data_IF_955303508938
#
_entry.id   IF_955303508938
#
_cell.length_a   1.000
_cell.length_b   1.000
_cell.length_c   1.000
_cell.angle_alpha   90.00
_cell.angle_beta   90.00
_cell.angle_gamma   90.00
#
_symmetry.space_group_name_H-M   'P 1'
#
loop_
_entity.id
_entity.type
_entity.pdbx_description
1 polymer ?
#
# COMPACT_ATOMS: atom_id res chain seq x y z
N UNK A 1 17.30 -12.84 -10.15
CA UNK A 1 17.40 -11.41 -10.45
C UNK A 1 16.01 -10.63 -9.61
N UNK A 2 14.79 -11.50 -9.48
CA UNK A 2 13.66 -10.82 -9.16
C UNK A 2 13.56 -10.53 -7.12
N UNK A 3 14.32 -12.16 -6.29
CA UNK A 3 14.37 -12.06 -5.29
C UNK A 3 14.93 -10.88 -4.66
N UNK A 4 15.69 -9.82 -5.04
CA UNK A 4 15.80 -8.48 -4.25
C UNK A 4 14.67 -7.61 -4.07
N UNK A 5 13.55 -7.70 -4.88
CA UNK A 5 12.68 -6.68 -4.94
C UNK A 5 11.50 -7.14 -4.79
N UNK A 6 11.32 -8.65 -4.42
CA UNK A 6 9.59 -9.11 -3.49
C UNK A 6 10.43 -10.33 -3.07
N UNK A 7 11.36 -10.93 -2.30
CA UNK A 7 11.60 -11.92 -1.55
C UNK A 7 12.50 -11.62 -0.44
N UNK A 8 13.30 -10.87 -0.68
CA UNK A 8 14.22 -10.74 0.69
C UNK A 8 14.31 -9.42 1.45
N UNK A 9 14.42 -9.91 2.76
CA UNK A 9 13.49 -8.71 3.91
C UNK A 9 14.67 -8.15 4.19
N UNK A 10 14.51 -7.33 5.02
CA UNK A 10 15.71 -6.16 5.98
C UNK A 10 16.55 -7.36 6.46
N UNK A 11 16.32 -8.59 7.54
CA UNK A 11 17.11 -9.67 7.81
C UNK A 11 17.80 -10.41 6.78
N UNK A 12 17.51 -10.43 5.99
CA UNK A 12 18.16 -10.78 4.63
C UNK A 12 19.77 -10.17 4.39
N UNK A 13 19.88 -8.59 4.29
CA UNK A 13 20.68 -7.96 3.99
C UNK A 13 21.43 -7.34 5.19
N UNK A 14 20.50 -6.94 6.06
CA UNK A 14 21.21 -6.45 7.27
C UNK A 14 20.51 -6.79 8.29
N UNK A 15 21.03 -7.67 9.45
CA UNK A 15 20.54 -8.15 11.05
C UNK A 15 20.51 -7.44 11.50
N UNK A 16 21.26 -6.48 11.76
CA UNK A 16 21.33 -5.08 12.73
C UNK A 16 20.32 -4.51 12.62
N UNK A 17 20.27 -3.98 11.09
CA UNK A 17 18.88 -2.86 10.37
C UNK A 17 17.71 -3.60 11.32
N UNK A 18 17.02 -5.07 10.95
CA UNK A 18 16.59 -5.67 11.92
C UNK A 18 15.85 -5.90 12.95
N UNK A 19 17.59 -5.97 13.47
CA UNK A 19 17.13 -6.16 15.38
C UNK A 19 16.67 -4.47 15.94
N UNK A 20 17.57 -3.53 15.29
CA UNK A 20 17.17 -2.04 15.50
C UNK A 20 15.38 -2.04 15.07
N UNK A 21 15.06 -2.40 14.12
CA UNK A 21 13.60 -1.78 14.12
C UNK A 21 12.21 -2.96 15.00
N UNK A 22 12.78 -4.19 15.92
CA UNK A 22 12.18 -4.77 16.51
C UNK A 22 12.65 -4.17 18.23
N UNK A 23 13.48 -3.59 18.30
CA UNK A 23 13.60 -2.83 19.35
C UNK A 23 13.40 -1.85 19.13
N UNK A 24 12.79 -0.78 18.67
CA UNK A 24 11.88 0.63 18.02
C UNK A 24 10.83 0.09 18.27
N UNK A 25 9.92 -1.03 17.70
CA UNK A 25 8.82 -1.63 17.83
C UNK A 25 8.42 -1.92 19.60
N UNK A 26 9.22 -2.28 20.13
CA UNK A 26 9.18 -3.11 21.67
C UNK A 26 9.70 -1.85 22.25
N UNK A 27 10.53 -0.29 21.95
CA UNK A 27 9.94 0.83 23.19
C UNK A 27 9.01 1.44 22.59
N UNK A 28 8.45 1.41 21.59
CA UNK A 28 7.22 1.93 21.04
C UNK A 28 5.57 1.25 21.40
N UNK A 29 6.07 -0.29 22.14
CA UNK A 29 4.59 -0.53 22.34
C UNK A 29 4.60 -0.28 24.29
N UNK A 30 6.04 -0.08 24.36
CA UNK A 30 5.65 0.38 26.12
C UNK A 30 6.11 1.58 26.70
N UNK A 31 6.01 2.42 25.78
CA UNK A 31 6.39 4.17 26.05
C UNK A 31 4.79 5.00 25.57
N UNK A 32 4.77 5.92 26.51
CA UNK A 32 4.02 7.08 25.97
C UNK A 32 4.64 8.03 25.03
N UNK A 33 4.17 8.31 23.89
CA UNK A 33 4.46 9.38 23.31
C UNK A 33 3.81 10.47 23.44
N UNK A 34 4.45 11.28 23.52
CA UNK A 34 4.31 13.02 23.93
C UNK A 34 3.63 14.08 22.47
N UNK A 35 4.55 13.68 21.72
CA UNK A 35 4.88 14.74 20.73
C UNK A 35 3.87 15.04 19.76
N UNK A 36 3.31 16.02 19.82
CA UNK A 36 1.64 16.24 18.88
C UNK A 36 1.92 15.87 17.56
N UNK A 37 3.56 15.62 17.30
CA UNK A 37 3.46 15.45 15.46
C UNK A 37 4.24 13.51 15.56
N UNK A 38 3.78 13.32 16.60
CA UNK A 38 4.43 11.64 16.31
C UNK A 38 2.99 10.79 16.44
N UNK A 39 2.52 9.80 16.53
CA UNK A 39 1.52 8.66 15.88
C UNK A 39 1.89 7.49 16.05
N UNK A 40 1.09 6.30 16.46
CA UNK A 40 1.68 5.27 16.53
C UNK A 40 0.60 4.89 15.56
N UNK A 41 1.48 4.26 14.39
CA UNK A 41 0.69 3.78 12.96
C UNK A 41 0.17 2.10 13.36
N UNK A 42 -0.64 1.68 13.04
CA UNK A 42 -1.37 -0.12 13.12
C UNK A 42 0.05 -0.85 11.86
N UNK A 43 0.26 -2.05 12.50
CA UNK A 43 1.00 -2.71 11.71
C UNK A 43 0.48 -3.09 10.38
N UNK A 44 -0.65 -3.19 10.32
CA UNK A 44 -1.26 -2.89 9.42
C UNK A 44 -1.19 -2.18 8.02
N UNK A 45 -1.59 -0.43 8.62
CA UNK A 45 -1.02 0.73 7.99
C UNK A 45 0.46 0.57 7.40
N UNK A 46 1.22 0.32 8.35
CA UNK A 46 2.82 0.06 8.04
C UNK A 46 3.14 -0.88 7.08
N UNK A 47 2.31 -2.20 7.13
CA UNK A 47 2.65 -2.87 5.71
C UNK A 47 1.98 -2.39 4.26
N UNK A 48 1.44 -2.13 4.37
CA UNK A 48 0.51 -1.15 3.22
C UNK A 48 1.56 0.01 2.32
N UNK A 49 2.19 0.62 3.57
CA UNK A 49 3.35 1.75 3.45
C UNK A 49 4.06 1.53 2.60
N UNK A 50 4.65 0.16 3.02
CA UNK A 50 6.25 -0.86 2.75
C UNK A 50 5.93 -1.38 1.59
N UNK A 51 4.67 -1.81 1.11
CA UNK A 51 4.06 -2.24 -0.26
C UNK A 51 4.65 -2.00 -1.57
N UNK A 52 4.29 -2.56 -2.35
CA UNK A 52 4.88 -2.26 -3.83
C UNK A 52 3.72 -1.35 -4.51
N UNK A 53 2.97 -0.76 -3.64
CA UNK A 53 2.06 0.41 -4.16
C UNK A 53 2.72 1.62 -4.21
N UNK A 54 3.57 1.59 -3.37
CA UNK A 54 4.53 3.13 -3.08
C UNK A 54 5.82 3.30 -4.25
N UNK A 55 5.78 2.11 -5.17
CA UNK A 55 6.84 2.01 -6.17
C UNK A 55 6.09 2.97 -7.81
N UNK A 56 4.92 2.96 -7.48
CA UNK A 56 4.35 3.46 -8.65
C UNK A 56 3.11 5.00 -8.34
N UNK A 57 3.32 5.86 -9.54
CA UNK A 57 2.48 6.85 -8.99
C UNK A 57 1.19 6.67 -9.56
N UNK A 58 -0.43 7.43 -9.02
CA UNK A 58 -1.70 7.47 -8.88
C UNK A 58 -1.57 8.64 -8.79
N UNK A 59 -1.81 9.82 -9.50
CA UNK A 59 -2.23 11.05 -9.70
C UNK A 59 -4.28 10.93 -10.03
N UNK A 60 -4.56 11.86 -9.36
CA UNK A 60 -6.01 11.90 -9.85
C UNK A 60 -6.79 11.10 -8.90
N UNK A 61 -8.13 10.34 -9.59
CA UNK A 61 -8.83 9.80 -8.67
C UNK A 61 -9.96 8.49 -9.68
N UNK A 62 -10.26 7.43 -9.49
CA UNK A 62 -11.05 7.16 -10.03
C UNK A 62 -12.31 8.00 -10.63
N UNK A 63 -13.24 7.32 -11.37
CA UNK A 63 -14.19 7.85 -11.49
C UNK A 63 -15.34 7.45 -10.02
N UNK A 64 -16.31 8.81 -10.80
CA UNK A 64 -17.31 8.57 -9.19
C UNK A 64 -18.00 7.29 -9.70
N UNK A 65 -18.17 6.54 -10.85
CA UNK A 65 -19.08 5.75 -11.22
C UNK A 65 -18.14 4.14 -10.11
N UNK A 66 -16.99 4.51 -10.12
CA UNK A 66 -15.90 3.44 -9.42
C UNK A 66 -15.86 3.47 -8.10
N UNK A 67 -16.20 4.66 -7.85
CA UNK A 67 -16.17 5.06 -6.31
C UNK A 67 -16.98 4.95 -5.11
N UNK A 68 -18.21 4.75 -6.14
CA UNK A 68 -19.72 4.43 -5.25
C UNK A 68 -19.90 2.91 -5.50
N UNK A 69 -19.26 1.91 -6.35
CA UNK A 69 -19.12 0.48 -6.49
C UNK A 69 -19.41 0.29 -4.91
N UNK A 70 -20.04 -1.36 -4.70
CA UNK A 70 -20.19 -1.43 -3.49
C UNK A 70 -18.84 -2.46 -3.22
N UNK A 71 -18.32 -2.84 -2.09
CA UNK A 71 -17.07 -3.62 -1.78
C UNK A 71 -17.03 -4.98 -2.69
N UNK A 72 -17.74 -5.79 -2.81
CA UNK A 72 -17.92 -6.93 -4.03
C UNK A 72 -17.81 -6.58 -5.57
N UNK A 73 -18.30 -5.63 -5.73
CA UNK A 73 -18.00 -5.09 -7.05
C UNK A 73 -16.39 -4.52 -7.34
N UNK A 74 -16.23 -3.53 -6.37
CA UNK A 74 -15.19 -3.33 -6.35
C UNK A 74 -13.49 -4.57 -6.52
N UNK A 75 -14.12 -5.42 -5.37
CA UNK A 75 -13.33 -6.42 -5.43
C UNK A 75 -13.10 -7.86 -6.49
N UNK A 76 -13.92 -7.42 -7.32
CA UNK A 76 -14.04 -8.16 -8.34
C UNK A 76 -12.89 -8.42 -9.28
N UNK A 77 -11.97 -8.62 -9.10
CA UNK A 77 -10.75 -8.24 -10.79
C UNK A 77 -11.16 -8.85 -11.24
N UNK A 78 -11.78 -9.53 -12.10
CA UNK A 78 -12.24 -9.46 -13.41
C UNK A 78 -12.81 -8.78 -14.42
N UNK A 79 -14.12 -8.60 -13.40
CA UNK A 79 -15.20 -7.53 -13.94
C UNK A 79 -14.36 -6.09 -13.98
N UNK A 80 -13.11 -5.53 -12.85
CA UNK A 80 -12.21 -4.25 -13.17
C UNK A 80 -11.80 -4.30 -13.96
N UNK A 81 -10.55 -5.08 -14.13
CA UNK A 81 -9.99 -5.62 -15.13
C UNK A 81 -10.15 -5.84 -17.01
N UNK A 82 -11.55 -6.26 -16.28
CA UNK A 82 -12.55 -6.12 -17.91
C UNK A 82 -12.54 -5.05 -18.94
N UNK A 83 -13.28 -3.82 -17.27
CA UNK A 83 -13.63 -2.91 -17.14
C UNK A 83 -12.47 -1.78 -17.57
N UNK A 84 -11.44 -2.37 -17.54
CA UNK A 84 -10.06 -1.16 -17.98
C UNK A 84 -9.79 -1.32 -19.00
N UNK A 85 -9.78 -2.72 -19.37
CA UNK A 85 -9.31 -2.82 -21.21
C UNK A 85 -10.65 -2.00 -21.97
N UNK A 86 -11.90 -2.07 -21.86
CA UNK A 86 -12.62 -1.07 -22.30
C UNK A 86 -13.27 0.28 -22.42
N UNK A 87 -12.48 1.04 -20.59
CA UNK A 87 -12.80 2.15 -20.40
C UNK A 87 -11.75 2.04 -19.38
N UNK A 88 -10.68 3.54 -19.28
CA UNK A 88 -10.16 3.69 -18.21
C UNK A 88 -10.43 4.50 -17.59
N UNK A 89 -10.08 4.94 -16.37
CA UNK A 89 -11.00 6.20 -15.45
C UNK A 89 -9.98 7.04 -15.77
N UNK A 90 -10.35 8.31 -15.78
CA UNK A 90 -9.29 9.50 -16.13
C UNK A 90 -8.27 9.94 -15.17
N UNK A 91 -6.93 9.18 -15.38
CA UNK A 91 -5.70 9.28 -14.38
C UNK A 91 -4.87 9.81 -15.30
N UNK A 92 -3.91 10.40 -14.90
CA UNK A 92 -2.93 10.83 -15.55
C UNK A 92 -1.70 9.47 -15.95
N UNK A 93 -1.58 8.83 -15.29
CA UNK A 93 -0.78 7.51 -15.80
C UNK A 93 -1.97 6.46 -15.68
N UNK A 94 -1.26 5.50 -16.61
CA UNK A 94 -1.84 3.94 -16.47
C UNK A 94 -1.29 2.74 -16.34
N UNK A 95 -2.14 1.66 -16.15
CA UNK A 95 -1.37 0.56 -15.10
C UNK A 95 -1.34 0.87 -13.49
N UNK A 96 -2.62 1.47 -13.43
CA UNK A 96 -2.70 1.87 -11.97
C UNK A 96 -4.05 1.22 -11.31
N UNK A 97 -4.57 0.11 -11.77
CA UNK A 97 -5.70 -0.51 -11.54
C UNK A 97 -6.01 -0.93 -10.36
N UNK A 98 -4.90 -1.64 -9.73
CA UNK A 98 -5.13 -1.86 -8.35
C UNK A 98 -5.14 -1.15 -7.05
N UNK A 99 -4.19 0.14 -7.26
CA UNK A 99 -4.50 1.25 -6.38
C UNK A 99 -6.03 2.45 -6.96
N UNK A 100 -6.16 2.06 -8.31
CA UNK A 100 -8.08 2.62 -8.09
C UNK A 100 -8.71 1.85 -7.13
N UNK A 101 -8.94 0.30 -7.48
CA UNK A 101 -9.50 -0.70 -6.24
C UNK A 101 -9.04 0.01 -5.26
N UNK A 102 -7.64 0.00 -4.61
CA UNK A 102 -7.52 0.88 -3.14
C UNK A 102 -8.33 1.93 -2.74
N UNK A 103 -8.53 2.48 -4.14
CA UNK A 103 -8.82 4.76 -3.77
C UNK A 103 -10.33 4.19 -3.39
N UNK A 104 -10.67 3.51 -4.25
CA UNK A 104 -12.23 3.49 -4.44
C UNK A 104 -12.95 2.63 -3.19
#
# INVERSE_FOLDING_TARGET
MTDFLFKKSVADYDQHMAELVEFENERQARRLIMIPSESMAPLAVRELLGSSFQNIYAEGYPRPETRYQDEETIMDYAYQLGRYRRHSDPRYYKGVEYIDMLEA
#
